data_IF_972883020191
#
_entry.id   IF_972883020191
#
_cell.length_a   1.000
_cell.length_b   1.000
_cell.length_c   1.000
_cell.angle_alpha   90.00
_cell.angle_beta   90.00
_cell.angle_gamma   90.00
#
_symmetry.space_group_name_H-M   'P 1'
#
loop_
_entity.id
_entity.type
_entity.pdbx_description
1 polymer ?
#
# COMPACT_ATOMS: atom_id res chain seq x y z
N UNK A 1 29.17 -7.37 27.09
CA UNK A 1 28.14 -5.97 26.81
C UNK A 1 28.60 -6.07 25.39
N UNK A 2 26.80 -6.74 24.76
CA UNK A 2 26.74 -6.61 23.42
C UNK A 2 25.89 -5.74 23.31
N UNK A 3 26.03 -4.45 23.09
CA UNK A 3 24.51 -3.45 22.91
C UNK A 3 23.63 -3.61 22.15
N UNK A 4 22.20 -4.38 22.51
CA UNK A 4 20.92 -4.21 21.02
C UNK A 4 21.14 -2.83 21.10
N UNK A 5 21.15 -2.57 19.86
CA UNK A 5 20.66 -1.10 18.97
C UNK A 5 19.29 -1.27 18.98
N UNK A 6 18.73 -0.69 20.23
CA UNK A 6 17.34 -0.98 19.76
C UNK A 6 16.56 0.65 19.32
N UNK A 7 17.24 0.18 17.52
CA UNK A 7 16.11 1.50 16.70
C UNK A 7 14.89 1.14 17.36
N UNK A 8 14.47 2.54 17.21
CA UNK A 8 13.30 3.15 18.00
C UNK A 8 12.03 2.58 17.09
N UNK A 9 11.98 1.45 17.61
CA UNK A 9 10.64 1.09 16.86
C UNK A 9 8.97 1.97 16.01
N UNK A 10 9.56 3.06 15.94
CA UNK A 10 7.44 3.47 16.50
C UNK A 10 7.15 4.35 15.25
N UNK A 11 7.77 5.08 13.96
CA UNK A 11 7.78 5.47 13.12
C UNK A 11 8.45 4.67 11.96
N UNK A 12 7.91 3.90 11.13
CA UNK A 12 7.83 3.52 9.90
C UNK A 12 8.00 4.91 8.66
N UNK A 13 8.88 4.80 7.66
CA UNK A 13 8.20 5.71 6.58
C UNK A 13 7.16 5.80 6.13
N UNK A 14 6.71 7.66 6.12
CA UNK A 14 5.41 7.87 6.10
C UNK A 14 5.04 8.53 4.45
N UNK A 15 4.53 8.18 3.52
CA UNK A 15 4.36 8.89 2.31
C UNK A 15 2.95 9.05 2.00
N UNK A 16 3.28 10.88 1.54
CA UNK A 16 1.56 11.85 1.47
C UNK A 16 1.35 11.28 -0.10
N UNK A 17 0.12 10.79 -0.66
CA UNK A 17 -0.49 10.65 -1.90
C UNK A 17 -1.49 11.59 -1.94
N UNK A 18 -1.60 11.98 -3.08
CA UNK A 18 -2.86 12.63 -3.56
C UNK A 18 -3.97 12.10 -4.01
N UNK A 19 -3.48 10.75 -4.32
CA UNK A 19 -4.24 9.71 -4.71
C UNK A 19 -4.29 8.26 -4.62
N UNK A 20 -5.49 7.54 -4.79
CA UNK A 20 -5.22 5.93 -5.02
C UNK A 20 -4.43 5.52 -5.22
N UNK A 21 -4.25 6.17 -6.53
CA UNK A 21 -3.61 5.42 -7.76
C UNK A 21 -1.87 5.58 -7.48
N UNK A 22 -1.40 6.72 -6.59
CA UNK A 22 -0.09 7.27 -6.40
C UNK A 22 0.08 6.84 -5.01
N UNK A 23 -0.75 6.56 -4.20
CA UNK A 23 -0.48 5.81 -3.35
C UNK A 23 -0.20 4.23 -3.51
N UNK A 24 -0.81 3.94 -4.27
CA UNK A 24 -0.44 2.35 -4.88
C UNK A 24 0.63 2.10 -6.16
N UNK A 25 0.95 3.08 -6.48
CA UNK A 25 2.45 3.27 -7.47
C UNK A 25 3.52 3.33 -6.03
N UNK A 26 3.38 4.04 -5.12
CA UNK A 26 4.29 4.65 -4.32
C UNK A 26 4.66 3.59 -3.17
N UNK A 27 3.28 2.67 -2.83
CA UNK A 27 3.43 1.34 -1.94
C UNK A 27 4.45 0.23 -3.19
N UNK A 28 3.88 -0.35 -4.70
CA UNK A 28 4.42 -1.09 -4.83
C UNK A 28 6.08 -0.47 -5.28
N UNK A 29 6.35 0.35 -5.39
CA UNK A 29 8.05 0.85 -5.18
C UNK A 29 8.93 0.74 -3.83
N UNK A 30 7.79 0.36 -2.96
CA UNK A 30 8.82 0.10 -1.73
C UNK A 30 8.99 -1.20 -0.95
N UNK A 31 7.15 -1.75 -1.53
CA UNK A 31 7.37 -3.06 -1.07
C UNK A 31 8.21 -4.02 -1.25
N UNK A 32 9.09 -5.20 -1.26
CA UNK A 32 9.91 -6.21 -1.64
C UNK A 32 9.13 -7.55 -1.86
N UNK A 33 9.52 -8.63 -2.71
CA UNK A 33 9.28 -9.87 -2.43
C UNK A 33 8.69 -10.35 -1.43
N UNK A 34 7.73 -11.42 -1.29
CA UNK A 34 7.15 -11.85 0.11
C UNK A 34 6.49 -10.94 0.97
N UNK A 35 6.29 -9.35 1.11
CA UNK A 35 5.81 -8.58 1.58
C UNK A 35 3.98 -8.36 1.30
N UNK A 36 3.55 -7.93 2.17
CA UNK A 36 2.12 -7.45 1.63
C UNK A 36 1.85 -5.66 1.80
N UNK A 37 0.61 -5.45 0.77
CA UNK A 37 0.17 -4.29 0.62
C UNK A 37 -0.83 -4.18 0.85
N UNK A 38 -1.27 -3.95 1.85
CA UNK A 38 -2.63 -3.75 2.41
C UNK A 38 -3.18 -2.61 2.45
N UNK A 39 -4.72 -2.83 1.35
CA UNK A 39 -5.08 -1.00 1.83
C UNK A 39 -6.30 -1.18 3.02
N UNK A 40 -5.90 -0.15 4.02
CA UNK A 40 -6.69 0.00 5.42
C UNK A 40 -7.15 1.46 5.49
N UNK A 41 -7.51 2.50 5.26
CA UNK A 41 -7.72 3.48 4.85
C UNK A 41 -8.43 4.42 6.53
N UNK A 42 -9.06 3.64 7.06
CA UNK A 42 -9.69 3.84 8.58
C UNK A 42 -10.44 5.46 8.52
N UNK A 43 -11.09 5.46 7.39
CA UNK A 43 -12.04 6.46 6.66
C UNK A 43 -12.77 6.23 5.35
N UNK A 44 -13.95 6.93 5.99
CA UNK A 44 -15.19 6.83 5.18
C UNK A 44 -14.40 6.99 3.58
N UNK A 45 -15.29 6.98 2.97
CA UNK A 45 -14.83 7.13 0.93
C UNK A 45 -15.77 8.20 0.77
N UNK A 46 -16.42 8.96 1.48
CA UNK A 46 -17.02 9.97 0.44
C UNK A 46 -16.43 11.49 0.16
N UNK A 47 -15.46 11.49 0.18
CA UNK A 47 -14.55 12.28 -0.14
C UNK A 47 -13.71 11.96 -1.72
N UNK A 48 -13.39 11.06 -2.00
CA UNK A 48 -12.99 10.84 -3.56
C UNK A 48 -13.71 9.48 -4.12
N UNK A 49 -14.59 8.47 -3.26
CA UNK A 49 -15.69 7.62 -4.05
C UNK A 49 -17.00 8.18 -3.53
N UNK A 50 -17.72 7.42 -4.27
CA UNK A 50 -19.61 7.03 -4.15
C UNK A 50 -19.64 6.03 -2.66
N UNK A 51 -18.67 5.24 -2.54
CA UNK A 51 -18.94 4.24 -1.69
C UNK A 51 -17.35 3.51 -1.66
N UNK A 52 -17.50 2.50 -0.33
CA UNK A 52 -16.24 1.78 0.22
C UNK A 52 -15.80 0.68 -0.99
N UNK A 53 -17.06 -0.01 -1.82
CA UNK A 53 -17.03 -1.09 -2.59
C UNK A 53 -15.90 -0.67 -3.78
N UNK A 54 -16.72 1.11 -4.48
CA UNK A 54 -15.86 1.56 -5.23
C UNK A 54 -14.65 1.61 -5.25
N UNK A 55 -13.86 2.33 -4.06
CA UNK A 55 -12.86 2.29 -3.45
C UNK A 55 -11.72 1.26 -3.67
N UNK A 56 -13.11 -0.08 -3.47
CA UNK A 56 -12.18 -1.43 -3.41
C UNK A 56 -11.60 -1.55 -4.65
N UNK A 57 -13.19 -1.61 -5.36
CA UNK A 57 -13.02 -2.01 -6.83
C UNK A 57 -11.43 -1.40 -7.58
N UNK A 58 -11.38 0.10 -7.38
CA UNK A 58 -10.33 1.07 -8.05
C UNK A 58 -9.05 0.41 -7.56
N UNK A 59 -8.84 -0.07 -6.12
CA UNK A 59 -7.25 -0.42 -6.05
C UNK A 59 -7.04 -2.24 -6.59
N UNK A 60 -8.25 -2.85 -6.39
CA UNK A 60 -8.19 -4.03 -7.65
C UNK A 60 -7.64 -3.88 -8.90
N UNK A 61 -8.37 -3.18 -9.68
CA UNK A 61 -8.06 -2.49 -10.85
C UNK A 61 -6.56 -2.37 -10.99
N UNK A 62 -6.51 -1.27 -10.13
CA UNK A 62 -5.04 -0.73 -10.13
C UNK A 62 -3.66 -1.86 -9.35
N UNK A 63 -4.24 -2.78 -8.97
CA UNK A 63 -3.06 -3.84 -8.13
C UNK A 63 -2.74 -4.86 -9.53
N UNK A 64 -4.37 -4.90 -10.25
CA UNK A 64 -4.45 -6.32 -11.67
C UNK A 64 -4.55 -5.69 -12.99
N UNK A 65 -4.16 -4.66 -12.67
CA UNK A 65 -3.16 -3.49 -14.43
C UNK A 65 -2.10 -3.84 -13.98
N UNK A 66 -0.89 -3.93 -12.82
CA UNK A 66 0.06 -3.92 -12.82
C UNK A 66 0.35 -5.49 -13.61
N UNK A 67 1.01 -5.64 -14.57
CA UNK A 67 1.77 -6.58 -15.09
C UNK A 67 1.87 -7.79 -14.12
N UNK A 68 2.17 -8.84 -13.98
CA UNK A 68 2.61 -9.78 -13.07
C UNK A 68 4.31 -10.03 -13.23
N UNK A 69 5.15 -9.99 -11.89
CA UNK A 69 6.39 -11.07 -12.22
C UNK A 69 5.74 -12.49 -12.72
N UNK A 70 6.97 -12.97 -13.30
CA UNK A 70 6.53 -14.31 -14.31
C UNK A 70 5.52 -15.49 -13.42
N UNK A 71 5.01 -15.78 -13.87
CA UNK A 71 3.92 -17.50 -13.31
C UNK A 71 4.79 -18.05 -12.78
N UNK A 72 4.78 -18.29 -11.79
CA UNK A 72 4.95 -19.64 -10.89
C UNK A 72 4.32 -20.84 -10.90
N UNK A 73 5.04 -21.46 -11.59
CA UNK A 73 4.31 -22.88 -11.84
C UNK A 73 3.73 -23.93 -10.53
#
# INVERSE_FOLDING_TARGET
MAEAEGKDRLLSEIYQAASLEEAVAIARSKAGPGETVLLSPACASYDMFRNFEERGRRYKELVFGMQPLEKRE
#
